data_IF_096193420371
#
_entry.id   IF_096193420371
#
_cell.length_a   1.000
_cell.length_b   1.000
_cell.length_c   1.000
_cell.angle_alpha   90.00
_cell.angle_beta   90.00
_cell.angle_gamma   90.00
#
_symmetry.space_group_name_H-M   'P 1'
#
loop_
_entity.id
_entity.type
_entity.pdbx_description
1 polymer ?
#
# COMPACT_ATOMS: atom_id res chain seq x y z
N UNK A 1 -14.40 56.33 -57.71
CA UNK A 1 -14.37 55.96 -55.77
C UNK A 1 -15.62 55.60 -55.18
N UNK A 2 -16.25 54.62 -55.07
CA UNK A 2 -16.57 54.21 -53.98
C UNK A 2 -16.94 52.69 -53.40
N UNK A 3 -15.98 52.37 -52.42
CA UNK A 3 -15.79 51.02 -51.81
C UNK A 3 -17.24 50.18 -52.27
N UNK A 4 -17.61 49.39 -52.38
CA UNK A 4 -18.58 48.34 -52.07
C UNK A 4 -18.66 47.01 -51.86
N UNK A 5 -18.68 46.50 -50.37
CA UNK A 5 -18.92 45.75 -50.36
C UNK A 5 -18.06 45.12 -48.90
N UNK A 6 -17.47 45.94 -47.58
CA UNK A 6 -17.40 46.15 -46.45
C UNK A 6 -18.02 45.43 -45.22
N UNK A 7 -19.48 45.98 -45.76
CA UNK A 7 -20.20 45.75 -44.11
C UNK A 7 -20.65 43.85 -43.99
N UNK A 8 -20.93 43.39 -44.81
CA UNK A 8 -21.17 41.64 -44.68
C UNK A 8 -20.33 40.92 -44.21
N UNK A 9 -18.32 41.58 -44.24
CA UNK A 9 -17.42 41.39 -43.77
C UNK A 9 -17.00 41.58 -42.73
N UNK A 10 -17.68 42.82 -42.24
CA UNK A 10 -16.97 43.39 -40.97
C UNK A 10 -17.57 42.90 -39.82
N UNK A 11 -18.96 42.53 -39.82
CA UNK A 11 -19.38 41.70 -38.49
C UNK A 11 -18.89 40.15 -38.69
N UNK A 12 -19.75 39.32 -39.87
CA UNK A 12 -19.23 38.02 -39.17
C UNK A 12 -18.19 37.40 -39.26
N UNK A 13 -16.56 37.98 -39.25
CA UNK A 13 -15.80 37.29 -38.77
C UNK A 13 -15.51 37.18 -37.76
N UNK A 14 -15.72 38.89 -36.82
CA UNK A 14 -15.42 39.34 -35.74
C UNK A 14 -16.18 38.33 -34.57
N UNK A 15 -17.89 37.95 -35.16
CA UNK A 15 -18.80 36.88 -34.04
C UNK A 15 -18.28 35.23 -34.56
N UNK A 16 -17.63 34.91 -35.24
CA UNK A 16 -17.00 33.58 -35.80
C UNK A 16 -16.04 33.45 -34.66
N UNK A 17 -14.72 34.19 -35.03
CA UNK A 17 -13.95 34.19 -33.97
C UNK A 17 -14.43 34.38 -32.23
N UNK A 18 -15.58 34.84 -31.82
CA UNK A 18 -15.43 34.95 -30.38
C UNK A 18 -16.19 33.56 -30.04
N UNK A 19 -17.19 33.47 -31.22
CA UNK A 19 -17.55 31.79 -31.23
C UNK A 19 -16.71 30.54 -30.87
N UNK A 20 -15.41 30.87 -31.74
CA UNK A 20 -14.46 29.52 -31.79
C UNK A 20 -13.92 29.90 -30.29
N UNK A 21 -13.52 30.98 -29.97
CA UNK A 21 -13.03 31.16 -28.55
C UNK A 21 -13.92 30.51 -27.56
N UNK A 22 -15.04 30.77 -27.45
CA UNK A 22 -15.96 30.75 -26.78
C UNK A 22 -15.68 29.09 -26.51
N UNK A 23 -16.06 28.33 -27.43
CA UNK A 23 -15.98 26.62 -27.82
C UNK A 23 -14.52 26.03 -27.26
N UNK A 24 -13.54 27.28 -28.07
CA UNK A 24 -11.94 26.58 -27.08
C UNK A 24 -11.78 26.28 -25.73
N UNK A 25 -12.69 27.52 -24.86
CA UNK A 25 -12.74 27.88 -23.61
C UNK A 25 -13.26 26.78 -22.65
N UNK A 26 -14.58 26.24 -23.66
CA UNK A 26 -15.35 25.20 -23.13
C UNK A 26 -14.40 23.94 -23.46
N UNK A 27 -14.05 23.77 -24.01
CA UNK A 27 -13.26 22.16 -24.06
C UNK A 27 -12.19 22.62 -23.18
N UNK A 28 -11.38 23.65 -23.03
CA UNK A 28 -10.40 23.85 -22.52
C UNK A 28 -10.57 23.39 -20.94
N UNK A 29 -12.26 24.01 -20.47
CA UNK A 29 -12.33 24.04 -18.93
C UNK A 29 -12.59 22.71 -19.17
N UNK A 30 -13.62 21.84 -19.61
CA UNK A 30 -14.06 20.52 -19.64
C UNK A 30 -12.74 19.89 -19.14
N UNK A 31 -11.96 19.46 -20.35
CA UNK A 31 -10.59 18.86 -20.25
C UNK A 31 -9.62 19.51 -18.69
N UNK A 32 -9.79 20.30 -18.31
CA UNK A 32 -9.19 20.94 -16.95
C UNK A 32 -10.40 20.17 -15.61
N UNK A 33 -11.21 20.34 -15.73
CA UNK A 33 -11.89 19.45 -14.66
C UNK A 33 -12.01 18.33 -14.62
N UNK A 34 -11.97 17.36 -15.98
CA UNK A 34 -11.76 16.15 -15.94
C UNK A 34 -10.36 15.54 -15.73
N UNK A 35 -8.96 16.41 -15.97
CA UNK A 35 -8.04 15.81 -14.89
C UNK A 35 -7.81 16.31 -13.71
N UNK A 36 -8.34 17.33 -13.17
CA UNK A 36 -8.94 17.71 -11.59
C UNK A 36 -9.34 16.39 -10.99
N UNK A 37 -10.74 15.81 -11.55
CA UNK A 37 -11.44 14.95 -11.11
C UNK A 37 -10.50 13.59 -11.01
N UNK A 38 -9.56 13.28 -12.06
CA UNK A 38 -8.73 12.42 -12.01
C UNK A 38 -7.64 12.50 -10.84
N UNK A 39 -7.36 13.38 -11.17
CA UNK A 39 -6.05 14.11 -9.71
C UNK A 39 -6.46 13.80 -8.43
N UNK A 40 -7.68 14.35 -8.16
CA UNK A 40 -8.42 14.58 -6.99
C UNK A 40 -8.73 12.64 -6.53
N UNK A 41 -8.82 11.70 -7.47
CA UNK A 41 -9.43 10.48 -7.03
C UNK A 41 -7.98 9.91 -7.11
N UNK A 42 -6.81 10.14 -7.35
CA UNK A 42 -5.36 9.82 -7.11
C UNK A 42 -5.17 9.69 -5.77
N UNK A 43 -4.62 11.32 -5.33
CA UNK A 43 -4.66 11.87 -4.46
C UNK A 43 -5.33 11.34 -3.58
N UNK A 44 -6.59 11.07 -3.12
CA UNK A 44 -7.33 10.32 -2.08
C UNK A 44 -7.08 8.62 -2.05
N UNK A 45 -6.83 8.44 -3.21
CA UNK A 45 -6.35 6.88 -2.97
C UNK A 45 -4.63 6.81 -2.38
N UNK A 46 -4.19 7.42 -2.90
CA UNK A 46 -2.40 7.89 -2.49
C UNK A 46 -2.61 8.01 -0.50
N UNK A 47 -3.39 8.50 -0.08
CA UNK A 47 -3.83 9.42 0.95
C UNK A 47 -4.17 8.15 1.85
N UNK A 48 -5.08 7.31 1.54
CA UNK A 48 -5.78 6.61 2.08
C UNK A 48 -4.97 5.46 1.68
N UNK A 49 -4.38 4.64 1.16
CA UNK A 49 -2.91 3.83 1.08
C UNK A 49 -1.85 4.06 2.52
N UNK A 50 -1.61 5.76 2.57
CA UNK A 50 -0.77 5.64 3.20
C UNK A 50 -1.53 5.98 4.70
N UNK A 51 -2.48 6.13 4.68
CA UNK A 51 -3.36 6.06 6.45
C UNK A 51 -3.54 4.44 6.65
N UNK A 52 -3.84 3.48 6.02
CA UNK A 52 -3.94 2.02 5.88
C UNK A 52 -2.53 1.43 6.20
N UNK A 53 -1.70 1.77 5.91
CA UNK A 53 0.03 1.20 5.73
C UNK A 53 0.61 1.90 7.53
N UNK A 54 0.17 3.07 7.58
CA UNK A 54 0.18 3.73 9.15
C UNK A 54 -0.64 3.39 10.14
N UNK A 55 -1.99 2.81 9.78
CA UNK A 55 -2.58 2.18 11.10
C UNK A 55 -2.47 0.74 11.16
N UNK A 56 -1.92 0.07 10.29
CA UNK A 56 -0.99 -1.20 10.01
C UNK A 56 0.17 -1.32 10.86
N UNK A 57 0.93 -0.17 10.51
CA UNK A 57 2.23 -0.10 11.62
C UNK A 57 2.08 0.04 12.83
N UNK A 58 0.76 0.59 13.48
CA UNK A 58 0.66 1.40 14.91
C UNK A 58 -0.02 -0.29 15.49
N UNK A 59 -0.93 -1.05 14.69
CA UNK A 59 -1.76 -2.05 15.23
C UNK A 59 -0.34 -2.97 15.31
N UNK A 60 0.64 -3.19 14.47
CA UNK A 60 1.52 -4.10 14.25
C UNK A 60 2.55 -3.75 16.04
N UNK A 61 2.72 -2.89 16.63
CA UNK A 61 3.57 -1.74 17.25
C UNK A 61 2.88 -2.60 18.28
N UNK A 62 1.30 -2.41 18.55
CA UNK A 62 0.91 -2.70 19.99
C UNK A 62 0.81 -4.34 20.07
N UNK A 63 0.84 -5.14 19.10
CA UNK A 63 1.03 -7.13 19.19
C UNK A 63 2.40 -6.98 19.57
N UNK A 64 3.36 -6.04 19.15
CA UNK A 64 5.09 -6.09 19.78
C UNK A 64 5.09 -5.78 21.01
N UNK A 65 4.79 -5.27 21.76
CA UNK A 65 4.44 -4.81 23.33
C UNK A 65 4.15 -5.60 23.76
N UNK A 66 2.47 -6.43 23.29
CA UNK A 66 1.89 -7.38 23.97
C UNK A 66 2.89 -8.89 23.77
N UNK A 67 3.69 -9.02 22.68
CA UNK A 67 4.73 -10.11 22.86
C UNK A 67 5.73 -9.54 23.90
N UNK A 68 6.27 -8.19 24.27
CA UNK A 68 6.91 -8.42 24.45
C UNK A 68 6.99 -8.50 25.93
N UNK A 69 5.63 -8.16 26.55
CA UNK A 69 5.05 -7.97 27.95
C UNK A 69 5.26 -9.89 28.19
N UNK A 70 4.78 -10.55 27.28
CA UNK A 70 4.41 -11.87 27.92
C UNK A 70 6.14 -12.50 27.97
N UNK A 71 7.29 -12.46 26.39
CA UNK A 71 8.17 -12.72 27.07
C UNK A 71 8.91 -12.26 28.27
N UNK A 72 8.79 -11.02 28.82
CA UNK A 72 8.99 -10.94 30.11
C UNK A 72 8.93 -11.71 31.20
N UNK A 73 7.66 -12.17 31.23
CA UNK A 73 6.52 -12.95 32.33
C UNK A 73 7.36 -14.40 31.94
N UNK A 74 7.21 -14.89 30.90
CA UNK A 74 8.31 -16.11 30.36
C UNK A 74 9.28 -16.21 31.04
N UNK A 75 9.90 -14.61 30.60
CA UNK A 75 11.57 -14.75 31.52
C UNK A 75 11.62 -15.04 32.92
N UNK A 76 10.92 -14.19 33.69
CA UNK A 76 10.16 -14.06 35.10
C UNK A 76 10.14 -15.55 35.19
N UNK A 77 9.33 -16.66 34.65
CA UNK A 77 9.15 -18.05 35.11
C UNK A 77 10.45 -18.56 34.71
N UNK A 78 11.36 -18.59 34.11
CA UNK A 78 12.05 -19.57 33.17
C UNK A 78 13.45 -19.22 33.79
N UNK A 79 13.80 -20.44 34.28
CA UNK A 79 15.18 -21.02 35.02
C UNK A 79 16.29 -20.69 34.58
N UNK A 80 16.08 -21.14 32.99
CA UNK A 80 16.92 -21.41 31.97
C UNK A 80 16.38 -20.63 30.76
N UNK A 81 17.42 -20.47 29.57
CA UNK A 81 17.23 -20.66 28.64
C UNK A 81 16.31 -21.69 27.70
N UNK A 82 16.52 -22.20 28.09
CA UNK A 82 15.75 -23.66 27.47
C UNK A 82 14.52 -23.70 27.62
N UNK A 83 14.09 -23.75 28.64
CA UNK A 83 12.67 -23.17 29.30
C UNK A 83 11.93 -21.99 28.51
N UNK A 84 12.66 -21.10 28.82
CA UNK A 84 12.45 -19.67 28.16
C UNK A 84 11.92 -20.20 26.63
N UNK A 85 12.83 -20.32 25.84
CA UNK A 85 13.11 -20.98 24.49
C UNK A 85 11.65 -22.08 24.32
N UNK A 86 10.98 -22.74 25.02
CA UNK A 86 10.23 -23.72 24.89
C UNK A 86 8.27 -23.05 25.61
N UNK A 87 8.64 -21.91 26.85
CA UNK A 87 7.57 -21.19 26.60
C UNK A 87 7.18 -20.23 25.17
N UNK A 88 8.45 -19.66 25.02
CA UNK A 88 7.73 -18.82 23.73
C UNK A 88 7.15 -19.48 23.01
N UNK A 89 7.70 -20.69 22.19
CA UNK A 89 7.52 -21.49 21.05
C UNK A 89 5.85 -22.06 21.72
N UNK A 90 5.70 -21.87 22.86
CA UNK A 90 3.95 -22.72 23.38
C UNK A 90 2.94 -21.34 22.85
N UNK A 91 3.65 -20.25 23.54
CA UNK A 91 2.59 -19.19 22.95
C UNK A 91 2.28 -18.62 21.91
N UNK A 92 3.71 -19.25 20.97
CA UNK A 92 3.62 -19.01 19.14
C UNK A 92 2.57 -20.37 18.85
N UNK A 93 2.54 -21.46 19.57
CA UNK A 93 0.99 -22.57 19.14
C UNK A 93 0.07 -21.85 19.06
N UNK A 94 0.18 -21.36 20.53
CA UNK A 94 -1.91 -20.72 20.89
C UNK A 94 -2.30 -19.99 20.08
N UNK A 95 -1.09 -18.85 19.65
CA UNK A 95 -1.46 -17.83 18.84
C UNK A 95 -1.21 -18.38 17.12
N UNK A 96 -2.27 -18.66 16.40
CA UNK A 96 -1.61 -19.72 14.90
C UNK A 96 -1.44 -18.75 14.24
N UNK A 97 -1.53 -16.96 14.21
CA UNK A 97 -0.99 -15.73 13.57
C UNK A 97 0.57 -15.80 13.82
N UNK A 98 1.05 -16.23 14.40
CA UNK A 98 2.55 -15.95 14.69
C UNK A 98 3.08 -17.69 14.51
N UNK A 99 4.23 -17.08 13.74
CA UNK A 99 5.44 -18.10 13.35
C UNK A 99 6.51 -18.53 13.86
N UNK A 100 6.93 -19.07 14.98
CA UNK A 100 7.98 -19.25 15.03
C UNK A 100 8.96 -20.10 15.23
N UNK A 101 9.96 -20.16 14.48
CA UNK A 101 11.34 -20.69 14.08
C UNK A 101 12.17 -20.63 15.09
N UNK A 102 12.22 -22.08 15.65
CA UNK A 102 13.19 -22.57 16.79
C UNK A 102 14.77 -22.46 16.94
N UNK A 103 15.04 -22.65 15.61
CA UNK A 103 16.40 -22.63 14.88
C UNK A 103 16.90 -21.24 14.84
N UNK A 104 16.71 -20.01 14.33
CA UNK A 104 16.78 -18.89 14.00
C UNK A 104 16.23 -18.32 15.58
N UNK A 105 15.80 -18.72 16.38
CA UNK A 105 14.89 -17.87 17.24
C UNK A 105 14.19 -16.56 17.07
N UNK A 106 13.40 -16.67 15.92
CA UNK A 106 12.86 -15.70 14.73
C UNK A 106 10.97 -15.55 15.41
N UNK A 107 10.42 -15.03 15.31
CA UNK A 107 8.74 -14.95 15.41
C UNK A 107 8.36 -13.96 14.34
N UNK A 108 7.82 -14.82 13.23
CA UNK A 108 7.23 -13.82 12.41
C UNK A 108 5.81 -13.79 12.15
N UNK A 109 5.21 -12.18 12.39
CA UNK A 109 3.72 -11.99 12.26
C UNK A 109 3.28 -11.51 10.96
N UNK A 110 1.84 -11.47 10.51
CA UNK A 110 1.55 -10.36 9.69
C UNK A 110 0.28 -9.85 9.94
N UNK A 111 0.05 -8.44 9.52
CA UNK A 111 -1.00 -7.87 9.73
C UNK A 111 -1.73 -7.71 8.30
N UNK A 112 -2.98 -7.52 8.26
CA UNK A 112 -3.56 -7.15 6.91
C UNK A 112 -3.73 -5.55 6.73
N UNK A 113 -2.80 -5.34 5.71
CA UNK A 113 -2.77 -4.23 5.38
C UNK A 113 -4.02 -3.37 4.39
N UNK A 114 -4.65 -4.40 3.48
CA UNK A 114 -5.33 -4.15 2.35
C UNK A 114 -5.89 -5.77 1.95
N UNK A 115 -6.58 -5.65 0.91
CA UNK A 115 -7.11 -7.16 0.32
C UNK A 115 -6.33 -7.68 -0.39
N UNK A 116 -5.27 -6.76 -0.72
CA UNK A 116 -4.13 -7.78 -1.65
C UNK A 116 -2.55 -7.27 -0.56
N UNK A 117 -2.28 -6.79 0.35
CA UNK A 117 -1.56 -6.32 0.73
C UNK A 117 -1.22 -6.92 2.53
N UNK A 118 -0.22 -7.51 2.90
CA UNK A 118 0.17 -7.97 4.01
C UNK A 118 1.47 -7.23 4.99
N UNK A 119 1.62 -6.21 5.89
CA UNK A 119 2.59 -6.22 7.01
C UNK A 119 3.08 -7.17 7.74
N UNK A 120 4.33 -8.13 7.19
CA UNK A 120 5.26 -9.04 8.02
C UNK A 120 6.20 -8.60 8.32
N UNK A 121 6.11 -8.75 9.52
CA UNK A 121 7.10 -8.50 10.99
C UNK A 121 7.93 -9.41 11.57
N UNK A 122 9.27 -9.58 11.30
CA UNK A 122 10.35 -10.30 11.75
C UNK A 122 11.36 -10.15 13.10
N UNK A 123 10.48 -10.63 13.78
CA UNK A 123 11.32 -10.43 15.08
C UNK A 123 12.45 -11.09 15.63
N UNK A 124 13.20 -11.12 16.35
CA UNK A 124 14.53 -12.18 17.07
C UNK A 124 14.30 -12.21 17.98
N UNK A 125 14.24 -12.81 19.22
CA UNK A 125 13.67 -13.65 20.48
C UNK A 125 15.45 -13.90 21.00
N UNK A 126 15.65 -12.25 21.95
CA UNK A 126 16.62 -12.38 22.63
C UNK A 126 16.19 -13.51 24.30
N UNK A 127 17.80 -13.88 24.43
CA UNK A 127 17.30 -14.38 25.66
C UNK A 127 18.50 -13.78 26.58
N UNK A 128 18.21 -11.98 27.44
CA UNK A 128 19.39 -11.14 27.95
C UNK A 128 20.44 -12.00 29.23
N UNK A 129 21.27 -11.85 29.29
CA UNK A 129 22.24 -12.47 30.22
C UNK A 129 22.21 -11.36 31.31
N UNK A 130 21.51 -10.44 31.36
CA UNK A 130 21.49 -9.15 32.19
C UNK A 130 20.12 -8.90 32.75
N UNK A 131 19.83 -8.57 33.25
CA UNK A 131 18.39 -7.74 34.01
C UNK A 131 17.98 -6.44 33.56
N UNK A 132 17.46 -5.99 32.45
CA UNK A 132 17.32 -5.01 31.80
C UNK A 132 17.44 -4.64 30.64
N UNK A 133 18.48 -5.97 29.73
CA UNK A 133 18.01 -5.89 28.19
C UNK A 133 16.87 -6.38 27.40
N UNK A 134 16.92 -5.77 26.11
CA UNK A 134 15.71 -6.37 25.44
C UNK A 134 15.44 -7.79 25.13
N UNK A 135 14.41 -8.22 25.63
CA UNK A 135 14.02 -9.88 25.39
C UNK A 135 13.79 -9.94 24.05
N UNK A 136 13.20 -8.98 22.59
CA UNK A 136 13.19 -8.46 21.61
C UNK A 136 14.00 -7.51 20.99
N UNK A 137 14.49 -7.96 19.60
CA UNK A 137 15.43 -7.43 18.57
C UNK A 137 14.29 -7.29 16.81
N UNK A 138 13.84 -6.03 16.89
CA UNK A 138 13.08 -6.10 15.24
C UNK A 138 14.09 -6.62 14.28
N UNK A 139 13.87 -7.14 13.41
CA UNK A 139 14.77 -7.40 12.51
C UNK A 139 14.19 -6.50 11.37
N UNK A 140 13.29 -6.67 10.64
CA UNK A 140 12.84 -6.62 9.49
C UNK A 140 11.01 -6.56 9.73
N UNK A 141 10.39 -5.03 8.58
CA UNK A 141 9.15 -4.36 8.40
C UNK A 141 8.86 -4.92 6.94
N UNK A 142 7.94 -5.50 6.05
CA UNK A 142 8.14 -6.10 5.28
C UNK A 142 6.32 -6.10 4.77
N UNK A 143 6.50 -5.37 3.87
CA UNK A 143 5.15 -5.27 3.37
C UNK A 143 4.86 -6.47 2.01
N UNK A 144 4.79 -7.45 2.05
CA UNK A 144 4.28 -8.74 1.19
C UNK A 144 2.86 -8.36 0.67
N UNK A 145 2.68 -8.73 -1.03
CA UNK A 145 1.75 -8.49 -1.76
C UNK A 145 0.67 -10.17 -1.58
N UNK A 146 -0.26 -10.39 -1.18
CA UNK A 146 -0.90 -11.18 -0.54
C UNK A 146 -1.68 -12.07 -1.60
N UNK A 147 -1.91 -11.24 -2.97
CA UNK A 147 -2.32 -11.64 -4.38
C UNK A 147 -1.73 -12.91 -5.14
N UNK A 148 -2.16 -13.98 -5.24
CA UNK A 148 -1.26 -14.43 -5.81
C UNK A 148 -1.43 -14.32 -7.69
N UNK A 149 0.60 -13.79 -8.01
CA UNK A 149 -0.03 -13.27 -9.10
C UNK A 149 -0.50 -14.27 -10.22
N UNK A 150 -1.32 -14.43 -11.30
CA UNK A 150 -2.08 -15.60 -11.85
C UNK A 150 -1.30 -14.52 -13.34
N UNK A 151 -0.33 -14.83 -14.17
CA UNK A 151 0.14 -14.32 -15.32
C UNK A 151 -1.27 -14.11 -16.21
N UNK A 152 -1.74 -13.66 -16.80
CA UNK A 152 -2.82 -13.28 -17.83
C UNK A 152 -2.02 -13.74 -18.81
N UNK A 153 -1.71 -15.17 -19.71
CA UNK A 153 -0.87 -16.04 -20.63
C UNK A 153 -1.43 -15.89 -21.76
N UNK A 154 -2.61 -15.31 -22.07
CA UNK A 154 -3.39 -15.50 -23.23
C UNK A 154 -3.28 -13.84 -23.84
N UNK A 155 -1.45 -14.78 -24.67
CA UNK A 155 -1.54 -13.34 -25.48
C UNK A 155 -2.17 -13.41 -26.83
N UNK A 156 -3.08 -12.46 -27.43
CA UNK A 156 -3.66 -12.35 -28.78
C UNK A 156 -2.69 -12.64 -29.88
N UNK A 157 -3.09 -13.98 -30.13
CA UNK A 157 -2.02 -14.05 -31.40
C UNK A 157 -2.33 -13.31 -32.49
N UNK A 158 -1.64 -12.61 -33.35
CA UNK A 158 -1.97 -12.33 -34.64
C UNK A 158 -2.72 -13.10 -35.48
N UNK A 159 -4.20 -13.67 -35.61
CA UNK A 159 -4.63 -14.26 -36.59
C UNK A 159 -4.53 -13.81 -38.26
N UNK A 160 -3.60 -13.54 -38.87
CA UNK A 160 -3.40 -13.46 -40.08
C UNK A 160 -4.93 -13.06 -40.87
N UNK A 161 -4.88 -11.94 -41.45
CA UNK A 161 -6.19 -11.73 -42.34
C UNK A 161 -6.25 -12.51 -43.54
N UNK A 162 -6.66 -13.34 -43.89
CA UNK A 162 -6.64 -14.10 -45.17
C UNK A 162 -8.50 -13.19 -45.46
N UNK A 163 -7.85 -12.28 -46.49
CA UNK A 163 -8.85 -11.45 -47.24
C UNK A 163 -9.15 -12.89 -48.80
N UNK A 164 -10.10 -13.01 -48.48
CA UNK A 164 -11.27 -13.64 -49.51
C UNK A 164 -12.54 -12.42 -50.10
#
# INVERSE_FOLDING_TARGET
MKDHNSFFTATGIPSLFLIFSVLCLAVLSLLTLGNSRSELSTARNSMQQTEDYYNACSQASTVISEIQTELTDAYRQATDQKNYLALVGQFCKDHSELTFDKEKQTLLFAESLSDTQQLTVCLKVLYPEKSGDSLIQILQWKTDTTASWTPDTSQSVYKGGTHE
#
